data_IF_096108435798
#
_entry.id   IF_096108435798
#
_cell.length_a   1.000
_cell.length_b   1.000
_cell.length_c   1.000
_cell.angle_alpha   90.00
_cell.angle_beta   90.00
_cell.angle_gamma   90.00
#
_symmetry.space_group_name_H-M   'P 1'
#
loop_
_entity.id
_entity.type
_entity.pdbx_description
1 polymer ?
#
# COMPACT_ATOMS: atom_id res chain seq x y z
N UNK A 1 12.60 7.58 13.38
CA UNK A 1 11.23 7.83 13.58
C UNK A 1 10.01 7.62 12.42
N UNK A 2 8.85 7.28 13.51
CA UNK A 2 7.54 6.61 12.14
C UNK A 2 7.57 8.49 11.94
N UNK A 3 7.33 8.74 10.58
CA UNK A 3 6.67 9.90 9.71
C UNK A 3 5.96 9.88 8.72
N UNK A 4 5.08 10.42 8.23
CA UNK A 4 4.18 10.78 7.23
C UNK A 4 4.97 10.19 5.96
N UNK A 5 4.18 9.55 4.78
CA UNK A 5 5.01 9.36 3.48
C UNK A 5 5.52 10.38 2.80
N UNK A 6 6.72 10.58 2.69
CA UNK A 6 6.86 11.71 2.01
C UNK A 6 8.22 12.79 3.07
N UNK A 7 8.08 11.96 3.97
CA UNK A 7 8.90 12.86 5.54
C UNK A 7 10.17 11.87 5.68
N UNK A 8 10.59 10.78 4.44
CA UNK A 8 11.85 10.02 4.83
C UNK A 8 12.81 11.26 3.89
N UNK A 9 14.15 10.81 4.75
CA UNK A 9 15.29 11.81 4.67
C UNK A 9 15.78 11.10 3.30
N UNK A 10 16.83 12.29 2.13
CA UNK A 10 17.19 12.31 1.02
C UNK A 10 17.68 10.92 0.55
N UNK A 11 17.18 10.08 -0.09
CA UNK A 11 17.86 8.75 -0.83
C UNK A 11 17.53 7.19 -0.41
N UNK A 12 16.41 7.51 0.73
CA UNK A 12 15.47 6.15 0.82
C UNK A 12 13.94 6.89 -0.13
N UNK A 13 14.01 5.15 -0.54
CA UNK A 13 12.96 5.09 -1.58
C UNK A 13 11.82 3.84 -0.81
N UNK A 14 10.56 4.08 -0.58
CA UNK A 14 9.70 3.00 -0.44
C UNK A 14 10.06 1.66 -1.30
N UNK A 15 9.91 0.47 -0.82
CA UNK A 15 10.35 -0.81 -1.79
C UNK A 15 10.29 -1.00 -3.10
N UNK A 16 8.93 -0.43 -3.36
CA UNK A 16 8.07 -1.10 -4.26
C UNK A 16 8.55 0.19 -5.47
N UNK A 17 9.25 1.49 -5.13
CA UNK A 17 9.55 2.28 -6.13
C UNK A 17 11.09 1.96 -6.55
N UNK A 18 11.76 1.06 -5.74
CA UNK A 18 13.23 0.65 -6.03
C UNK A 18 12.69 0.21 -7.84
N UNK A 19 14.07 1.03 -8.72
CA UNK A 19 13.86 0.63 -10.02
C UNK A 19 14.59 -0.58 -10.33
N UNK A 20 15.21 -1.41 -9.69
CA UNK A 20 15.84 -2.63 -9.66
C UNK A 20 15.61 -3.62 -8.79
N UNK A 21 14.18 -2.89 -8.76
CA UNK A 21 13.42 -4.61 -7.71
C UNK A 21 13.06 -6.09 -8.66
N UNK A 22 13.38 -7.41 -7.71
CA UNK A 22 13.19 -8.47 -9.30
C UNK A 22 11.54 -8.58 -9.47
N UNK A 23 10.94 -7.96 -8.56
CA UNK A 23 9.39 -8.31 -8.11
C UNK A 23 8.71 -7.45 -9.76
N UNK A 24 9.63 -6.68 -10.53
CA UNK A 24 8.33 -5.73 -11.23
C UNK A 24 8.20 -6.29 -12.50
N UNK A 25 6.82 -5.78 -12.63
CA UNK A 25 6.08 -6.57 -14.13
C UNK A 25 5.08 -7.53 -12.96
N UNK A 26 5.01 -7.65 -11.86
CA UNK A 26 4.01 -8.76 -11.16
C UNK A 26 3.33 -7.26 -9.90
N UNK A 27 2.21 -8.68 -9.90
CA UNK A 27 1.19 -7.71 -9.14
C UNK A 27 1.59 -8.04 -7.89
N UNK A 28 1.68 -7.56 -6.70
CA UNK A 28 2.13 -7.60 -5.66
C UNK A 28 1.08 -6.94 -4.80
N UNK A 29 0.14 -7.91 -3.99
CA UNK A 29 -0.76 -7.03 -3.04
C UNK A 29 0.10 -7.17 -1.49
N UNK A 30 0.28 -6.21 -1.02
CA UNK A 30 0.32 -6.10 0.48
C UNK A 30 -0.41 -5.36 1.41
N UNK A 31 0.52 -5.69 2.91
CA UNK A 31 -0.43 -4.72 4.04
C UNK A 31 0.58 -4.28 4.74
N UNK A 32 0.73 -4.18 6.25
CA UNK A 32 1.53 -4.29 6.91
C UNK A 32 1.93 -2.22 7.20
N UNK A 33 1.74 -1.99 5.94
CA UNK A 33 2.44 -0.17 5.87
C UNK A 33 1.09 0.69 5.91
N UNK A 34 0.92 1.12 7.08
CA UNK A 34 -0.92 1.73 7.37
C UNK A 34 -0.98 3.10 6.68
N UNK A 35 0.48 3.78 7.39
CA UNK A 35 1.03 4.99 6.85
C UNK A 35 0.54 4.77 5.06
N UNK A 36 0.58 4.32 4.38
CA UNK A 36 0.33 4.47 3.04
C UNK A 36 -1.20 4.46 2.23
N UNK A 37 -1.62 3.87 3.17
CA UNK A 37 -3.55 3.75 3.09
C UNK A 37 -3.54 2.31 1.73
N UNK A 38 -4.43 2.46 1.77
CA UNK A 38 -5.04 1.58 0.47
C UNK A 38 -5.04 2.25 -0.85
N UNK A 39 -3.77 1.56 -1.43
CA UNK A 39 -3.44 2.31 -2.85
C UNK A 39 -2.70 1.57 -3.28
N UNK A 40 -2.40 2.51 -4.63
CA UNK A 40 -1.60 1.37 -6.04
C UNK A 40 -0.45 2.44 -6.58
N UNK A 41 0.39 1.93 -6.73
CA UNK A 41 1.67 2.22 -6.95
C UNK A 41 2.17 1.17 -8.12
N UNK A 42 1.81 1.32 -9.67
CA UNK A 42 2.12 0.64 -10.51
C UNK A 42 1.37 -0.40 -10.34
N UNK A 43 2.83 -2.02 -10.19
CA UNK A 43 2.11 -2.75 -9.84
C UNK A 43 2.18 -3.50 -8.58
N UNK A 44 2.39 -2.74 -7.77
CA UNK A 44 2.13 -3.14 -6.32
C UNK A 44 0.85 -2.06 -5.22
N UNK A 45 0.14 -3.36 -5.00
CA UNK A 45 -1.52 -2.83 -4.16
C UNK A 45 -1.12 -2.53 -2.69
N UNK A 46 -0.95 -1.44 -2.11
CA UNK A 46 -1.42 -1.65 -0.66
C UNK A 46 -2.54 -1.44 -0.48
N UNK A 47 -3.14 -2.25 0.32
CA UNK A 47 -4.39 -2.65 1.58
C UNK A 47 -4.65 -2.14 2.86
N UNK A 48 -3.43 -2.13 3.30
CA UNK A 48 -3.65 -1.35 4.73
C UNK A 48 -3.90 -0.24 4.77
N UNK A 49 -5.07 0.20 5.20
CA UNK A 49 -5.89 0.96 5.43
C UNK A 49 -6.09 1.52 7.15
N UNK A 50 -5.04 1.16 8.09
CA UNK A 50 -5.26 1.38 9.12
C UNK A 50 -6.15 0.66 9.82
N UNK A 51 -7.14 -0.37 9.63
CA UNK A 51 -8.18 -0.54 10.79
C UNK A 51 -7.84 -1.01 12.07
N UNK A 52 -6.63 -0.96 12.52
CA UNK A 52 -6.25 -1.25 14.27
C UNK A 52 -5.65 0.01 14.43
N UNK A 53 -5.75 0.95 13.74
CA UNK A 53 -5.64 2.51 14.10
C UNK A 53 -7.30 3.52 13.82
N UNK A 54 -7.81 3.07 13.94
CA UNK A 54 -9.32 3.85 13.60
C UNK A 54 -9.60 4.20 11.87
N UNK A 55 -8.93 3.19 11.16
CA UNK A 55 -9.07 3.80 9.68
C UNK A 55 -10.21 2.65 9.37
N UNK A 56 -10.05 1.99 8.07
CA UNK A 56 -10.35 1.09 7.70
C UNK A 56 -9.82 -0.27 7.41
N UNK A 57 -10.79 -1.23 7.39
CA UNK A 57 -10.41 -2.64 6.40
C UNK A 57 -10.80 -2.37 4.87
N UNK A 58 -9.73 -2.65 4.51
CA UNK A 58 -9.87 -2.68 2.79
C UNK A 58 -9.41 -4.20 1.83
N UNK A 59 -10.74 -4.41 1.00
CA UNK A 59 -10.00 -5.66 -0.06
C UNK A 59 -10.12 -5.17 -0.99
N UNK A 60 -9.33 -5.96 -1.97
CA UNK A 60 -9.00 -5.18 -3.27
C UNK A 60 -9.73 -6.65 -4.02
N UNK A 61 -10.74 -6.17 -5.45
CA UNK A 61 -10.82 -7.20 -6.30
C UNK A 61 -9.65 -7.49 -7.49
N UNK A 62 -9.62 -8.70 -7.16
CA UNK A 62 -7.63 -9.30 -7.96
C UNK A 62 -8.29 -9.67 -9.30
N UNK A 63 -9.92 -10.33 -9.50
CA UNK A 63 -9.81 -10.59 -11.30
C UNK A 63 -10.60 -9.26 -12.16
N UNK A 64 -10.69 -9.38 -12.94
CA UNK A 64 -11.65 -8.58 -13.80
C UNK A 64 -10.61 -6.84 -13.68
N UNK A 65 -11.91 -5.99 -13.70
CA UNK A 65 -11.83 -4.56 -13.36
C UNK A 65 -11.26 -4.78 -11.65
N UNK A 66 -9.84 -4.14 -11.32
CA UNK A 66 -9.57 -3.93 -10.02
C UNK A 66 -10.14 -2.29 -9.37
N UNK A 67 -11.04 -2.98 -8.00
CA UNK A 67 -11.80 -2.36 -7.20
C UNK A 67 -10.94 -2.07 -5.70
N UNK A 68 -11.20 -1.03 -4.87
CA UNK A 68 -11.24 -1.21 -3.78
C UNK A 68 -11.84 -1.01 -2.78
N UNK A 69 -12.53 -2.05 -2.45
CA UNK A 69 -14.11 -1.98 -0.93
C UNK A 69 -13.13 -1.89 0.30
N UNK A 70 -14.07 -0.91 0.99
CA UNK A 70 -14.17 -0.40 2.39
C UNK A 70 -14.50 -0.45 2.73
N UNK A 71 -14.44 -0.71 4.21
CA UNK A 71 -15.54 -0.93 5.39
C UNK A 71 -14.83 0.13 6.80
N UNK A 72 -15.67 1.08 7.50
CA UNK A 72 -14.63 1.56 8.57
C UNK A 72 -14.90 0.43 9.61
N UNK A 73 -13.40 0.86 10.21
CA UNK A 73 -13.25 -0.02 11.82
C UNK A 73 -14.16 0.34 12.70
N UNK A 74 -14.42 -0.29 13.47
CA UNK A 74 -14.83 0.30 14.63
C UNK A 74 -13.91 0.20 16.23
#
# INVERSE_FOLDING_TARGET
EKGEVGSQPPGYLPWFEIPTRQSRGEAILFGHWAALGASCHGDAWSLDSGCAWGGGLSALRVDGVRCYYHVDCR
#
